data_IF_719640330410
#
_entry.id   IF_719640330410
#
_cell.length_a   1.000
_cell.length_b   1.000
_cell.length_c   1.000
_cell.angle_alpha   90.00
_cell.angle_beta   90.00
_cell.angle_gamma   90.00
#
_symmetry.space_group_name_H-M   'P 1'
#
loop_
_entity.id
_entity.type
_entity.pdbx_description
1 polymer ?
#
# COMPACT_ATOMS: atom_id res chain seq x y z
N UNK A 1 -24.46 7.50 -4.43
CA UNK A 1 -23.01 6.70 -3.61
C UNK A 1 -22.65 5.49 -5.01
N UNK A 2 -21.69 5.69 -5.17
CA UNK A 2 -21.19 4.24 -6.44
C UNK A 2 -20.80 3.17 -5.52
N UNK A 3 -20.62 1.75 -6.32
CA UNK A 3 -20.22 0.67 -5.70
C UNK A 3 -19.04 0.88 -5.49
N UNK A 4 -17.78 1.39 -5.82
CA UNK A 4 -16.82 1.72 -5.65
C UNK A 4 -16.28 2.41 -3.73
N UNK A 5 -17.39 3.93 -3.73
CA UNK A 5 -17.13 4.34 -2.63
C UNK A 5 -17.85 3.21 -1.31
N UNK A 6 -19.06 2.34 -1.68
CA UNK A 6 -19.57 1.64 -0.62
C UNK A 6 -18.52 0.74 -0.43
N UNK A 7 -17.84 0.03 -1.09
CA UNK A 7 -15.94 -0.87 -1.43
C UNK A 7 -15.29 -0.33 -0.22
N UNK A 8 -14.49 1.07 -0.59
CA UNK A 8 -13.94 1.72 0.24
C UNK A 8 -14.46 1.95 1.59
N UNK A 9 -16.12 2.29 1.97
CA UNK A 9 -16.34 2.22 3.14
C UNK A 9 -16.54 0.98 4.26
N UNK A 10 -16.47 -0.39 3.12
CA UNK A 10 -16.63 -1.61 3.66
C UNK A 10 -15.07 -2.22 4.23
N UNK A 11 -14.09 -1.57 3.28
CA UNK A 11 -12.67 -1.67 3.77
C UNK A 11 -12.11 -1.13 4.72
N UNK A 12 -12.50 0.10 4.71
CA UNK A 12 -12.32 0.86 6.07
C UNK A 12 -12.53 0.67 7.31
N UNK A 13 -13.76 -0.70 7.13
CA UNK A 13 -14.31 -0.97 8.52
C UNK A 13 -13.19 -2.64 8.40
N UNK A 14 -12.38 -2.31 7.57
CA UNK A 14 -11.63 -3.98 7.74
C UNK A 14 -12.90 -5.15 7.74
N UNK A 15 -13.90 -5.06 6.77
CA UNK A 15 -14.71 -5.91 6.23
C UNK A 15 -14.32 -6.89 4.71
N UNK A 16 -14.14 -7.93 4.12
CA UNK A 16 -13.57 -8.54 3.18
C UNK A 16 -14.55 -8.09 2.11
N UNK A 17 -14.45 -7.79 0.78
CA UNK A 17 -14.92 -7.59 -0.38
C UNK A 17 -15.09 -9.03 -0.34
N UNK A 18 -16.19 -9.48 -1.47
CA UNK A 18 -16.85 -10.72 -2.39
C UNK A 18 -15.51 -10.87 -3.58
N UNK A 19 -15.29 -11.68 -3.46
CA UNK A 19 -14.24 -13.06 -4.74
C UNK A 19 -14.72 -11.85 -6.26
N UNK A 20 -15.74 -11.49 -6.47
CA UNK A 20 -16.63 -10.84 -7.68
C UNK A 20 -15.95 -9.19 -7.82
N UNK A 21 -16.06 -8.83 -6.32
CA UNK A 21 -15.88 -7.50 -6.22
C UNK A 21 -13.94 -7.20 -6.07
N UNK A 22 -13.88 -7.97 -5.73
CA UNK A 22 -12.03 -7.88 -5.73
C UNK A 22 -11.60 -8.19 -7.13
N UNK A 23 -12.32 -8.76 -8.14
CA UNK A 23 -11.70 -9.26 -9.54
C UNK A 23 -12.36 -8.21 -10.24
N UNK A 24 -13.54 -7.32 -10.07
CA UNK A 24 -13.77 -6.18 -10.66
C UNK A 24 -13.20 -4.74 -9.97
N UNK A 25 -12.64 -4.75 -9.40
CA UNK A 25 -12.02 -3.88 -8.45
C UNK A 25 -10.39 -4.15 -8.95
N UNK A 26 -9.76 -5.33 -8.81
CA UNK A 26 -8.68 -5.44 -9.96
C UNK A 26 -8.71 -4.87 -11.26
N UNK A 27 -9.32 -5.70 -12.07
CA UNK A 27 -10.19 -5.14 -13.38
C UNK A 27 -9.84 -3.26 -13.49
N UNK A 28 -10.53 -2.81 -12.87
CA UNK A 28 -9.92 -1.44 -13.40
C UNK A 28 -9.23 -0.74 -12.46
N UNK A 29 -8.23 -1.58 -11.75
CA UNK A 29 -7.26 -0.68 -11.34
C UNK A 29 -6.05 -1.26 -12.62
N UNK A 30 -6.01 -2.20 -13.45
CA UNK A 30 -5.35 -2.56 -14.31
C UNK A 30 -5.51 -1.75 -15.50
N UNK A 31 -6.58 -1.33 -15.76
CA UNK A 31 -6.68 -0.16 -16.66
C UNK A 31 -6.18 1.18 -16.07
N UNK A 32 -6.02 1.75 -15.27
CA UNK A 32 -5.34 2.57 -15.03
C UNK A 32 -3.56 2.29 -14.51
N UNK A 33 -3.38 1.35 -14.19
CA UNK A 33 -2.06 1.49 -13.71
C UNK A 33 -1.22 0.59 -15.23
N UNK A 34 -1.73 0.08 -16.26
CA UNK A 34 -1.35 0.04 -17.53
C UNK A 34 -0.95 1.73 -18.28
N UNK A 35 -1.36 2.50 -18.17
CA UNK A 35 -1.17 3.59 -18.91
C UNK A 35 -0.15 4.56 -17.96
N UNK A 36 -0.03 4.14 -16.79
CA UNK A 36 1.16 4.72 -16.04
C UNK A 36 3.00 4.54 -16.66
N UNK A 37 3.40 5.49 -16.86
CA UNK A 37 4.84 5.63 -16.50
C UNK A 37 5.84 5.09 -15.20
N UNK A 38 6.84 3.88 -15.50
CA UNK A 38 7.70 3.79 -14.80
C UNK A 38 8.37 4.81 -13.83
N UNK A 39 8.12 6.08 -13.84
CA UNK A 39 8.56 7.02 -13.38
C UNK A 39 7.29 8.10 -13.20
N UNK A 40 6.82 8.06 -12.01
CA UNK A 40 6.02 8.80 -11.43
C UNK A 40 6.19 10.41 -11.01
N UNK A 41 5.78 11.35 -11.54
CA UNK A 41 6.11 12.73 -11.09
C UNK A 41 4.69 12.91 -9.92
N UNK A 42 5.07 13.16 -8.53
CA UNK A 42 4.57 13.07 -7.31
C UNK A 42 4.97 15.06 -7.26
N UNK A 43 3.59 15.55 -7.28
CA UNK A 43 3.89 16.84 -7.01
C UNK A 43 3.14 17.24 -4.93
N UNK A 44 4.63 17.85 -4.66
CA UNK A 44 4.26 18.59 -3.42
C UNK A 44 2.68 19.73 -2.95
N UNK A 45 2.09 19.50 -2.01
CA UNK A 45 2.30 18.45 -0.88
C UNK A 45 2.11 17.08 -0.84
N UNK A 46 2.84 16.10 -0.57
CA UNK A 46 2.73 14.65 -0.60
C UNK A 46 2.83 14.09 0.80
N UNK A 47 2.35 13.50 0.95
CA UNK A 47 2.82 12.36 2.15
C UNK A 47 3.34 10.74 1.79
N UNK A 48 4.24 10.72 2.32
CA UNK A 48 5.48 9.55 1.94
C UNK A 48 4.58 8.12 3.22
N UNK A 49 5.20 7.12 2.79
CA UNK A 49 3.99 5.83 3.20
C UNK A 49 5.49 5.14 3.53
N UNK A 50 5.75 4.43 4.27
CA UNK A 50 6.63 3.30 3.99
C UNK A 50 6.07 2.16 4.00
N UNK A 51 6.79 0.65 4.71
CA UNK A 51 5.92 -0.93 4.27
C UNK A 51 4.96 -0.34 5.73
N UNK A 52 4.15 -1.43 5.41
CA UNK A 52 2.63 -1.51 6.13
C UNK A 52 2.49 -2.83 6.48
N UNK A 53 3.09 -3.90 5.44
CA UNK A 53 2.77 -5.10 6.39
C UNK A 53 1.68 -5.80 6.77
N UNK A 54 0.39 -5.55 6.40
CA UNK A 54 -1.08 -6.16 6.51
C UNK A 54 -1.37 -5.62 8.04
N UNK A 55 -0.82 -4.30 8.45
CA UNK A 55 -0.86 -3.49 9.72
C UNK A 55 -2.61 -2.83 9.37
N UNK A 56 -3.20 -3.03 9.11
CA UNK A 56 -4.55 -2.77 8.91
C UNK A 56 -4.67 -1.33 9.66
N UNK A 57 -4.51 -1.38 11.26
CA UNK A 57 -5.26 -0.26 12.17
C UNK A 57 -3.89 0.54 12.03
N UNK A 58 -2.88 0.28 11.41
CA UNK A 58 -2.15 1.31 11.93
C UNK A 58 -1.95 1.74 10.47
N UNK A 59 -2.17 1.59 9.47
CA UNK A 59 -2.44 2.49 8.33
C UNK A 59 -3.69 3.21 8.55
N UNK A 60 -4.94 3.19 9.56
CA UNK A 60 -6.18 3.33 9.15
C UNK A 60 -5.33 5.08 10.13
N UNK A 61 -4.68 4.85 11.26
CA UNK A 61 -3.98 5.25 12.19
C UNK A 61 -3.02 6.94 11.05
N UNK A 62 -2.62 6.03 10.19
CA UNK A 62 -1.48 6.76 9.21
C UNK A 62 -2.53 8.24 8.36
N UNK A 63 -3.84 7.50 7.83
CA UNK A 63 -4.70 8.64 7.39
C UNK A 63 -5.41 9.24 7.96
N UNK A 64 -5.52 8.85 9.41
CA UNK A 64 -6.16 9.89 10.48
C UNK A 64 -5.09 11.33 10.45
N UNK A 65 -3.95 11.12 10.61
CA UNK A 65 -2.74 11.96 10.85
C UNK A 65 -2.58 12.58 9.56
N UNK A 66 -2.23 11.84 8.68
CA UNK A 66 -1.98 12.55 7.00
C UNK A 66 -3.38 13.33 6.46
N UNK A 67 -4.68 13.31 7.16
CA UNK A 67 -5.95 13.28 6.29
C UNK A 67 -6.56 12.45 4.81
N UNK A 68 -7.60 12.69 5.01
CA UNK A 68 -8.16 11.95 3.77
C UNK A 68 -8.10 12.47 2.35
N UNK A 69 -7.67 11.36 1.01
CA UNK A 69 -8.31 11.50 0.21
C UNK A 69 -9.75 12.70 -0.09
N UNK A 70 -9.61 13.36 -1.25
CA UNK A 70 -8.77 13.75 -2.38
C UNK A 70 -7.97 14.72 -1.63
N UNK A 71 -8.05 15.30 -0.17
CA UNK A 71 -7.67 16.67 -0.24
C UNK A 71 -6.20 16.28 0.42
N UNK A 72 -5.60 15.52 0.46
CA UNK A 72 -4.42 14.50 1.14
C UNK A 72 -3.90 13.93 -0.46
N UNK A 73 -2.39 14.36 -1.24
CA UNK A 73 -1.52 13.34 -1.92
C UNK A 73 -0.81 12.10 -0.99
N UNK A 74 -0.64 10.91 -1.57
CA UNK A 74 0.22 9.91 -0.64
C UNK A 74 1.36 9.52 -1.86
N UNK A 75 2.48 8.82 -1.34
CA UNK A 75 3.04 7.85 -1.89
C UNK A 75 3.47 7.17 -1.33
N UNK A 76 3.06 5.64 -1.58
CA UNK A 76 3.21 4.33 -0.74
C UNK A 76 4.18 3.62 -1.46
N UNK A 77 5.00 3.67 -0.51
CA UNK A 77 6.61 2.80 -1.18
C UNK A 77 6.83 1.31 -1.39
N UNK A 78 5.63 0.54 -1.09
CA UNK A 78 5.38 -0.75 -1.19
C UNK A 78 5.50 -1.19 0.03
N UNK A 79 5.52 -2.68 -0.04
CA UNK A 79 5.30 -3.76 1.35
C UNK A 79 4.07 -3.77 1.79
N UNK A 80 2.49 -3.91 1.25
CA UNK A 80 1.55 -3.77 1.94
C UNK A 80 0.86 -4.61 2.73
N UNK A 81 1.91 -5.87 1.69
CA UNK A 81 1.60 -7.75 2.10
C UNK A 81 2.27 -8.41 2.96
N UNK A 82 1.90 -9.13 3.47
CA UNK A 82 2.64 -10.04 4.47
C UNK A 82 3.02 -9.72 5.91
N UNK A 83 3.07 -10.50 6.89
CA UNK A 83 3.85 -10.62 8.34
C UNK A 83 2.57 -9.95 9.17
N UNK A 84 1.86 -9.51 8.80
CA UNK A 84 0.81 -8.93 9.52
C UNK A 84 -0.91 -10.26 9.15
N UNK A 85 -1.92 -9.61 9.52
CA UNK A 85 -2.75 -10.28 9.70
C UNK A 85 -4.22 -9.85 8.21
N UNK A 86 -4.32 -8.61 8.18
CA UNK A 86 -4.99 -8.25 7.14
C UNK A 86 -4.33 -7.67 6.12
N UNK A 87 -3.57 -8.09 5.22
CA UNK A 87 -2.80 -7.86 4.31
C UNK A 87 -3.63 -8.00 2.98
N UNK A 88 -4.89 -8.61 3.21
CA UNK A 88 -6.11 -8.18 2.19
C UNK A 88 -6.79 -7.12 2.08
N UNK A 89 -7.05 -6.86 3.74
CA UNK A 89 -7.71 -5.36 3.52
C UNK A 89 -7.32 -4.28 3.36
N UNK A 90 -5.69 -4.04 3.79
CA UNK A 90 -4.55 -3.41 3.61
C UNK A 90 -4.18 -3.18 2.04
N UNK A 91 -4.24 -4.21 1.32
CA UNK A 91 -3.69 -3.89 -0.14
C UNK A 91 -5.19 -3.55 -1.31
N UNK A 92 -6.34 -3.85 -0.86
CA UNK A 92 -7.74 -3.71 -1.38
C UNK A 92 -7.84 -1.95 -0.68
N UNK A 93 -7.95 -2.11 0.30
CA UNK A 93 -8.14 -0.42 0.17
C UNK A 93 -7.29 0.21 -0.58
N UNK A 94 -6.12 0.59 -0.40
CA UNK A 94 -5.12 0.82 -1.20
C UNK A 94 -5.73 0.96 -2.89
N UNK A 95 -5.80 -0.02 -3.57
CA UNK A 95 -6.22 0.05 -4.66
C UNK A 95 -7.43 0.39 -4.83
N UNK A 96 -8.42 0.25 -4.22
CA UNK A 96 -9.78 0.90 -3.98
C UNK A 96 -9.80 2.70 -4.07
N UNK A 97 -8.99 2.96 -3.15
CA UNK A 97 -8.38 4.33 -3.22
C UNK A 97 -7.70 5.31 -4.31
N UNK A 98 -6.85 4.13 -4.95
CA UNK A 98 -5.63 4.31 -6.33
C UNK A 98 -6.96 4.60 -7.11
N UNK A 99 -8.02 3.34 -7.35
CA UNK A 99 -8.94 3.40 -8.76
C UNK A 99 -9.68 5.22 -8.53
N UNK A 100 -10.13 5.20 -7.31
CA UNK A 100 -11.06 6.45 -7.09
C UNK A 100 -10.56 7.80 -6.87
N UNK A 101 -9.01 7.96 -6.73
CA UNK A 101 -8.49 8.95 -7.08
C UNK A 101 -6.73 8.61 -7.40
N UNK A 102 -6.88 8.69 -9.12
CA UNK A 102 -5.56 7.70 -9.33
C UNK A 102 -4.73 8.92 -9.46
N UNK A 103 -4.68 10.11 -9.14
CA UNK A 103 -3.92 10.89 -9.58
C UNK A 103 -3.49 11.55 -8.31
N UNK A 104 -4.32 11.32 -6.67
CA UNK A 104 -3.52 11.31 -5.35
C UNK A 104 -2.83 10.59 -4.80
N UNK A 105 -3.03 9.36 -5.09
CA UNK A 105 -2.53 7.92 -5.08
C UNK A 105 -1.68 7.13 -5.71
N UNK A 106 -0.37 7.42 -5.33
CA UNK A 106 0.77 6.48 -6.12
C UNK A 106 1.11 5.90 -5.03
N UNK A 107 0.65 4.07 -6.11
CA UNK A 107 1.57 3.10 -5.37
C UNK A 107 2.91 2.60 -5.95
N UNK A 108 3.75 2.21 -5.14
CA UNK A 108 4.83 1.58 -5.90
C UNK A 108 4.80 -0.31 -5.32
N UNK A 109 5.86 -0.41 -6.10
CA UNK A 109 5.42 -2.04 -6.27
C UNK A 109 6.63 -2.39 -4.85
N UNK A 110 6.61 -3.15 -3.62
CA UNK A 110 7.57 -3.65 -2.80
C UNK A 110 7.77 -5.20 -3.31
N UNK A 111 9.30 -5.78 -2.54
CA UNK A 111 9.65 -6.78 -2.73
C UNK A 111 8.61 -7.20 -2.56
N UNK A 112 8.06 -7.54 -1.15
CA UNK A 112 7.00 -8.26 -0.75
C UNK A 112 5.55 -8.37 -2.18
N UNK A 113 5.33 -7.65 -2.68
CA UNK A 113 4.44 -8.02 -4.04
C UNK A 113 4.86 -8.58 -4.89
N UNK A 114 5.15 -10.09 -4.35
CA UNK A 114 5.17 -11.05 -5.57
C UNK A 114 4.91 -12.44 -5.51
N UNK A 115 5.12 -13.46 -6.03
CA UNK A 115 4.45 -13.95 -6.17
C UNK A 115 5.55 -15.49 -5.22
N UNK A 116 6.60 -15.05 -5.44
CA UNK A 116 7.70 -16.17 -4.46
C UNK A 116 7.34 -15.59 -2.95
N UNK A 117 7.19 -14.68 -3.03
CA UNK A 117 7.37 -13.75 -1.25
C UNK A 117 6.02 -14.12 -0.31
N UNK A 118 4.76 -13.32 -1.48
CA UNK A 118 3.26 -14.03 -0.71
C UNK A 118 2.80 -15.40 -0.58
N UNK A 119 4.25 -16.47 -0.96
CA UNK A 119 3.49 -17.71 -0.74
C UNK A 119 3.64 -18.26 0.31
N UNK A 120 5.36 -17.34 0.84
CA UNK A 120 6.27 -17.88 1.95
C UNK A 120 5.70 -17.35 3.33
N UNK A 121 5.46 -15.81 2.87
CA UNK A 121 5.11 -14.87 4.31
C UNK A 121 3.54 -14.82 4.62
N UNK A 122 2.75 -15.28 4.34
CA UNK A 122 1.20 -15.50 4.83
C UNK A 122 0.30 -14.81 3.71
N UNK A 123 0.32 -14.17 2.88
CA UNK A 123 -0.27 -13.35 2.15
C UNK A 123 -1.08 -14.60 1.00
N UNK A 124 -0.73 -15.47 0.78
CA UNK A 124 -1.13 -16.44 -0.03
C UNK A 124 -2.14 -17.39 1.10
N UNK A 125 -1.87 -17.75 1.89
CA UNK A 125 -2.92 -18.51 3.36
C UNK A 125 -4.08 -17.38 3.91
N UNK A 126 -3.13 -16.02 3.77
CA UNK A 126 -4.36 -15.29 4.02
C UNK A 126 -5.74 -15.42 3.20
N UNK A 127 -5.43 -15.39 2.01
CA UNK A 127 -6.19 -15.46 0.66
C UNK A 127 -7.13 -16.72 0.48
N UNK A 128 -6.37 -17.77 0.86
CA UNK A 128 -7.08 -19.13 0.96
C UNK A 128 -7.94 -19.04 2.23
N UNK A 129 -7.44 -18.72 3.34
CA UNK A 129 -8.29 -18.98 4.67
C UNK A 129 -10.13 -18.12 4.55
N UNK A 130 -9.22 -16.57 4.03
CA UNK A 130 -10.66 -15.95 4.16
C UNK A 130 -11.47 -15.92 2.65
N UNK A 131 -11.24 -16.78 1.71
CA UNK A 131 -12.05 -16.75 0.84
C UNK A 131 -12.39 -18.14 0.40
N UNK A 132 -11.32 -19.00 0.70
CA UNK A 132 -11.66 -20.72 0.93
C UNK A 132 -11.12 -21.11 -1.23
N UNK A 133 -10.71 -19.97 -1.58
CA UNK A 133 -10.31 -19.84 -3.16
C UNK A 133 -8.67 -19.10 -2.98
N UNK A 134 -8.10 -19.43 -3.90
CA UNK A 134 -6.64 -18.82 -3.89
C UNK A 134 -6.85 -17.71 -5.36
N UNK A 135 -8.31 -17.65 -5.76
CA UNK A 135 -8.59 -16.73 -6.93
C UNK A 135 -7.91 -15.15 -6.29
N UNK A 136 -8.85 -14.68 -5.21
CA UNK A 136 -8.17 -13.52 -4.76
C UNK A 136 -6.78 -13.14 -4.91
N UNK A 137 -5.29 -13.80 -4.23
CA UNK A 137 -4.00 -14.18 -4.33
C UNK A 137 -3.76 -13.84 -5.93
N UNK A 138 -4.65 -14.48 -6.68
CA UNK A 138 -4.16 -15.06 -8.49
C UNK A 138 -4.77 -13.08 -8.64
N UNK A 139 -5.65 -12.86 -8.56
CA UNK A 139 -6.19 -11.45 -8.81
C UNK A 139 -5.15 -10.19 -8.43
N UNK A 140 -4.85 -10.15 -7.35
CA UNK A 140 -3.72 -9.33 -6.40
C UNK A 140 -1.82 -9.49 -6.97
N UNK A 141 -1.92 -10.48 -6.98
CA UNK A 141 -0.64 -10.98 -7.77
C UNK A 141 -0.21 -10.65 -9.22
N UNK A 142 -1.45 -10.77 -10.01
CA UNK A 142 -1.97 -10.33 -11.37
C UNK A 142 -1.38 -8.72 -11.40
N UNK A 143 -2.00 -8.01 -10.62
CA UNK A 143 -1.89 -6.40 -10.21
C UNK A 143 -0.88 -6.09 -9.64
N UNK A 144 0.21 -7.24 -9.09
CA UNK A 144 1.37 -6.42 -8.06
C UNK A 144 2.33 -6.54 -9.78
N UNK A 145 2.07 -6.93 -10.71
CA UNK A 145 2.86 -7.15 -11.83
C UNK A 145 2.87 -5.81 -12.63
N UNK A 146 1.78 -5.32 -12.84
CA UNK A 146 1.26 -3.58 -13.25
C UNK A 146 2.29 -2.38 -12.40
N UNK A 147 2.55 -3.01 -11.14
CA UNK A 147 2.56 -2.05 -10.16
C UNK A 147 4.04 -1.49 -10.38
N UNK A 148 4.64 -0.18 -10.25
CA UNK A 148 6.10 0.04 -10.74
C UNK A 148 6.74 -0.19 -10.13
N UNK A 149 7.80 -1.37 -10.76
CA UNK A 149 9.01 -1.72 -10.63
C UNK A 149 10.27 -0.80 -10.24
N UNK A 150 10.99 -1.10 -9.03
CA UNK A 150 12.18 -0.16 -8.14
C UNK A 150 11.80 0.27 -7.39
N UNK A 151 12.02 -0.57 -6.51
CA UNK A 151 11.84 -0.03 -4.47
C UNK A 151 12.55 1.56 -4.47
N UNK A 152 12.69 2.66 -5.37
CA UNK A 152 13.78 3.73 -5.23
C UNK A 152 12.51 4.79 -5.67
N UNK A 153 12.22 5.24 -4.64
CA UNK A 153 11.72 6.81 -5.00
C UNK A 153 12.76 7.99 -4.27
N UNK A 154 12.61 8.84 -5.38
CA UNK A 154 13.41 9.98 -5.13
C UNK A 154 12.49 11.32 -5.15
N UNK A 155 13.19 12.39 -4.25
CA UNK A 155 12.48 13.65 -4.23
C UNK A 155 13.79 14.28 -4.85
N UNK A 156 13.24 15.44 -5.92
CA UNK A 156 14.15 16.11 -6.07
C UNK A 156 13.77 17.70 -5.14
N UNK A 157 14.74 17.74 -4.30
CA UNK A 157 14.05 18.93 -3.70
C UNK A 157 15.20 20.06 -4.34
N UNK A 158 14.36 21.28 -4.26
CA UNK A 158 14.95 22.46 -5.16
C UNK A 158 14.95 23.54 -3.85
N UNK A 159 16.45 23.85 -3.66
CA UNK A 159 16.14 25.14 -2.55
C UNK A 159 16.05 26.10 -3.56
N UNK A 160 16.19 27.28 -2.38
CA UNK A 160 15.94 28.83 -2.70
C UNK A 160 16.94 29.32 -4.25
N UNK A 161 18.02 28.87 -4.36
CA UNK A 161 19.05 29.04 -5.18
C UNK A 161 18.82 28.37 -6.59
N UNK A 162 17.40 27.58 -6.89
CA UNK A 162 17.40 26.41 -7.43
C UNK A 162 18.33 25.54 -7.76
N UNK A 163 19.16 24.70 -6.81
CA UNK A 163 20.00 23.53 -6.36
C UNK A 163 19.25 23.01 -6.36
N UNK A 164 19.72 21.63 -7.48
CA UNK A 164 18.86 20.60 -7.16
C UNK A 164 19.60 19.62 -6.39
N UNK A 165 18.72 18.80 -5.16
CA UNK A 165 19.31 17.83 -4.41
C UNK A 165 18.41 16.73 -4.27
N UNK A 166 18.57 15.66 -4.71
CA UNK A 166 17.78 14.16 -5.23
C UNK A 166 18.24 13.54 -3.67
N UNK A 167 16.85 13.40 -2.88
CA UNK A 167 16.18 12.52 -1.75
C UNK A 167 16.31 11.61 -1.98
N UNK A 168 16.60 10.23 -1.62
CA UNK A 168 16.70 8.76 -2.82
C UNK A 168 16.68 8.12 -1.77
N UNK A 169 15.46 7.55 -1.41
CA UNK A 169 14.45 6.68 -0.60
C UNK A 169 14.36 5.19 -1.01
N UNK A 170 15.22 4.11 -0.41
CA UNK A 170 15.57 2.75 -0.62
C UNK A 170 14.49 1.96 0.31
N UNK A 171 14.14 1.22 0.13
CA UNK A 171 13.51 -0.20 0.88
C UNK A 171 14.41 -0.27 2.52
N UNK A 172 13.65 -0.60 3.34
CA UNK A 172 14.23 -0.94 4.56
C UNK A 172 15.13 -1.88 4.47
N UNK A 173 16.59 -2.22 5.50
CA UNK A 173 17.04 -2.94 5.28
C UNK A 173 16.33 -4.46 6.23
N UNK A 174 16.03 -5.30 5.78
CA UNK A 174 15.89 -6.60 6.29
C UNK A 174 16.35 -7.04 7.35
N UNK A 175 18.10 -6.87 7.31
CA UNK A 175 19.15 -7.24 8.46
C UNK A 175 19.14 -7.03 9.53
N UNK A 176 18.05 -6.32 9.74
CA UNK A 176 17.87 -5.37 11.25
C UNK A 176 16.81 -5.89 11.80
N UNK A 177 15.64 -6.80 12.05
CA UNK A 177 14.55 -6.84 13.11
C UNK A 177 14.70 -8.63 13.45
N UNK A 178 15.83 -7.99 14.55
CA UNK A 178 15.83 -8.45 15.50
C UNK A 178 14.49 -8.12 16.49
N UNK A 179 14.72 -9.20 17.21
CA UNK A 179 13.13 -9.01 18.39
C UNK A 179 13.57 -8.04 18.69
N UNK A 180 12.58 -6.64 19.15
CA UNK A 180 12.58 -5.12 19.35
C UNK A 180 13.49 -5.48 21.02
N UNK A 181 14.62 -5.06 21.32
CA UNK A 181 14.96 -4.77 22.51
C UNK A 181 13.61 -4.33 23.63
N UNK A 182 13.32 -4.98 25.02
CA UNK A 182 12.31 -4.73 25.64
C UNK A 182 12.40 -2.88 26.19
N UNK A 183 12.17 -2.18 25.30
CA UNK A 183 12.57 -0.93 25.65
C UNK A 183 11.54 -1.07 26.69
N UNK A 184 11.66 -0.71 28.46
CA UNK A 184 11.01 -0.39 29.80
C UNK A 184 10.18 0.62 29.15
N UNK A 185 8.98 -0.15 28.94
CA UNK A 185 7.67 1.06 29.34
C UNK A 185 8.05 2.28 29.87
N UNK A 186 7.56 3.27 28.86
CA UNK A 186 7.69 4.69 29.05
C UNK A 186 6.69 5.13 30.41
N UNK A 187 7.16 5.45 31.41
CA UNK A 187 6.49 5.67 32.65
C UNK A 187 5.60 7.25 32.27
N UNK A 188 4.28 6.69 31.90
CA UNK A 188 3.38 8.41 31.81
C UNK A 188 2.45 8.18 32.27
N UNK A 189 2.06 8.87 32.83
CA UNK A 189 0.08 9.39 33.89
C UNK A 189 0.03 8.34 34.71
N UNK A 190 0.91 8.19 36.33
CA UNK A 190 -0.17 8.65 37.59
C UNK A 190 0.45 9.91 37.91
#
# INVERSE_FOLDING_TARGET
MSDLDKQIEQLKRCEPLSESEVKSLCLKAMEILVEESNVQRVDAPVTLCGDIHGQFYDMMELFKVGGDCPKTNYLFLGDFVDRGYYSVETFLLLLALKVRYPDRITLIRGNHESRQITQVYGFYDECLRKYGSVNVWRYCTDIFDYMRCGNVASILELDENLNKEFRVFEAAQQDSRGPPAKKPAPDYFL
#
